data_IF_381406296269
#
_entry.id   IF_381406296269
#
_cell.length_a   1.000
_cell.length_b   1.000
_cell.length_c   1.000
_cell.angle_alpha   90.00
_cell.angle_beta   90.00
_cell.angle_gamma   90.00
#
_symmetry.space_group_name_H-M   'P 1'
#
loop_
_entity.id
_entity.type
_entity.pdbx_description
1 polymer ?
#
# COMPACT_ATOMS: atom_id res chain seq x y z
N UNK A 1 -6.25 -2.87 16.07
CA UNK A 1 -5.90 -2.05 14.63
C UNK A 1 -4.70 -2.37 14.09
N UNK A 2 -4.67 -2.52 12.48
CA UNK A 2 -3.11 -2.35 12.31
C UNK A 2 -3.27 -2.05 10.55
N UNK A 3 -2.34 -1.31 10.37
CA UNK A 3 -2.07 -0.96 8.88
C UNK A 3 -0.51 -1.58 8.21
N UNK A 4 -0.49 -1.24 7.11
CA UNK A 4 0.39 -1.66 6.38
C UNK A 4 1.57 -0.08 5.44
N UNK A 5 2.66 0.15 5.34
CA UNK A 5 3.38 1.27 5.04
C UNK A 5 4.71 1.00 4.34
N UNK A 6 5.31 1.60 3.39
CA UNK A 6 6.17 1.44 2.90
C UNK A 6 6.03 0.31 2.25
N UNK A 7 4.50 -0.39 1.39
CA UNK A 7 4.31 -1.70 0.99
C UNK A 7 5.03 -1.99 -0.38
N UNK A 8 4.65 -0.68 -1.21
CA UNK A 8 5.02 -0.40 -2.62
C UNK A 8 6.34 -0.15 -2.96
N UNK A 9 7.47 -0.22 -1.96
CA UNK A 9 8.77 0.19 -2.06
C UNK A 9 9.29 -0.96 -1.61
N UNK A 10 8.73 -1.73 -0.80
CA UNK A 10 9.00 -3.40 -0.17
C UNK A 10 8.77 -4.18 -1.79
N UNK A 11 7.91 -3.81 -2.28
CA UNK A 11 7.55 -5.06 -3.86
C UNK A 11 8.75 -4.28 -5.05
N UNK A 12 8.55 -2.86 -5.04
CA UNK A 12 9.06 -2.24 -6.60
C UNK A 12 10.71 -2.28 -6.08
N UNK A 13 11.50 -2.44 -5.07
CA UNK A 13 12.65 -1.94 -5.08
C UNK A 13 12.94 -0.68 -5.23
N UNK A 14 12.17 0.24 -5.04
CA UNK A 14 12.33 1.93 -5.88
C UNK A 14 11.98 2.33 -4.08
N UNK A 15 12.48 3.76 -3.79
CA UNK A 15 12.45 4.59 -2.97
C UNK A 15 10.68 4.79 -2.38
N UNK A 16 10.94 5.32 -1.34
CA UNK A 16 9.34 5.50 -0.32
C UNK A 16 9.20 6.81 -1.46
N UNK A 17 8.11 6.65 -1.72
CA UNK A 17 7.14 7.92 -2.25
C UNK A 17 6.85 9.05 -1.55
N UNK A 18 6.84 8.82 -0.29
CA UNK A 18 6.59 9.69 0.92
C UNK A 18 7.02 9.16 2.34
N UNK A 19 6.95 10.30 3.02
CA UNK A 19 7.90 9.96 4.32
C UNK A 19 6.70 9.79 5.53
N UNK A 20 6.97 9.13 6.26
CA UNK A 20 6.16 8.37 7.71
C UNK A 20 6.41 8.93 9.15
N UNK A 21 5.08 9.59 9.38
CA UNK A 21 5.37 9.91 10.89
C UNK A 21 4.18 9.80 12.04
N UNK A 22 4.70 9.47 12.96
CA UNK A 22 3.84 8.93 13.62
C UNK A 22 3.05 10.02 14.77
N UNK A 23 2.00 10.19 14.73
CA UNK A 23 0.74 11.47 15.30
C UNK A 23 1.34 10.93 16.98
N UNK A 24 1.15 9.33 17.36
CA UNK A 24 1.24 9.61 18.94
C UNK A 24 1.93 8.68 19.24
N UNK A 25 2.16 7.49 20.51
CA UNK A 25 2.75 6.22 20.60
C UNK A 25 2.73 5.31 19.76
N UNK A 26 2.63 4.48 19.24
CA UNK A 26 2.92 3.89 18.30
C UNK A 26 4.14 2.38 18.22
N UNK A 27 3.83 0.99 17.95
CA UNK A 27 4.52 0.03 18.13
C UNK A 27 4.38 -0.60 16.64
N UNK A 28 5.63 -0.84 15.95
CA UNK A 28 5.59 -1.39 14.78
C UNK A 28 6.30 -2.72 14.30
N UNK A 29 6.41 -3.50 13.50
CA UNK A 29 6.86 -4.49 12.93
C UNK A 29 7.23 -4.09 11.44
N UNK A 30 8.56 -4.41 12.02
CA UNK A 30 9.52 -3.85 10.29
C UNK A 30 10.18 -5.06 9.53
N UNK A 31 9.87 -5.64 8.14
CA UNK A 31 10.29 -6.06 7.72
C UNK A 31 11.43 -6.14 7.06
N UNK A 32 12.59 -6.09 6.79
CA UNK A 32 13.89 -6.03 6.12
C UNK A 32 13.71 -7.35 5.16
N UNK A 33 13.48 -6.60 3.89
CA UNK A 33 13.66 -7.13 2.27
C UNK A 33 14.56 -8.56 2.54
N UNK A 34 15.73 -7.95 2.78
CA UNK A 34 16.60 -9.34 2.32
C UNK A 34 16.17 -10.48 3.19
N UNK A 35 16.32 -10.40 4.45
CA UNK A 35 15.73 -11.35 5.40
C UNK A 35 14.62 -11.75 5.06
N UNK A 36 13.59 -11.04 4.50
CA UNK A 36 12.41 -11.87 4.21
C UNK A 36 12.28 -12.60 2.98
N UNK A 37 13.57 -12.07 2.34
CA UNK A 37 13.69 -12.52 0.54
C UNK A 37 14.57 -14.11 1.10
N UNK A 38 15.28 -14.17 2.32
CA UNK A 38 16.07 -15.53 2.50
C UNK A 38 15.04 -16.54 3.27
N UNK A 39 13.82 -16.07 3.47
CA UNK A 39 12.83 -17.57 3.82
C UNK A 39 12.38 -17.83 2.61
N UNK A 40 12.58 -17.46 1.21
CA UNK A 40 12.14 -18.29 0.61
C UNK A 40 12.62 -19.64 0.19
N UNK A 41 14.11 -19.67 1.10
CA UNK A 41 14.73 -21.01 1.22
C UNK A 41 14.15 -22.20 2.16
N UNK A 42 13.47 -21.17 3.22
CA UNK A 42 13.07 -22.40 4.78
C UNK A 42 11.90 -22.23 4.20
N UNK A 43 10.88 -21.14 4.18
CA UNK A 43 9.76 -21.42 4.21
C UNK A 43 9.47 -20.70 3.21
N UNK A 44 8.79 -21.02 2.22
CA UNK A 44 8.20 -20.60 0.34
C UNK A 44 6.69 -20.36 0.94
N UNK A 45 6.47 -20.73 1.83
CA UNK A 45 4.57 -20.37 2.24
C UNK A 45 4.31 -18.96 3.26
N UNK A 46 4.95 -19.40 3.94
CA UNK A 46 4.91 -17.54 4.21
C UNK A 46 4.99 -16.48 3.74
N UNK A 47 6.31 -16.62 2.72
CA UNK A 47 6.69 -15.76 1.92
C UNK A 47 5.60 -15.25 0.61
N UNK A 48 5.22 -16.44 0.11
CA UNK A 48 3.87 -16.60 -0.30
C UNK A 48 2.75 -15.77 -0.03
N UNK A 49 2.32 -16.04 1.47
CA UNK A 49 1.22 -15.27 2.36
C UNK A 49 0.88 -14.03 2.32
N UNK A 50 2.16 -13.63 2.78
CA UNK A 50 2.83 -11.94 3.56
C UNK A 50 2.22 -11.24 1.65
N UNK A 51 3.65 -11.41 0.59
CA UNK A 51 3.69 -11.17 -0.47
C UNK A 51 1.96 -11.19 -1.26
N UNK A 52 1.20 -11.74 -1.36
CA UNK A 52 -0.10 -11.96 -1.53
C UNK A 52 -0.82 -11.08 -0.84
N UNK A 53 -0.77 -10.23 0.61
CA UNK A 53 -1.01 -9.54 1.71
C UNK A 53 -0.93 -8.22 1.28
N UNK A 54 0.29 -8.03 0.81
CA UNK A 54 0.90 -6.56 0.54
C UNK A 54 0.03 -6.68 -1.05
N UNK A 55 0.08 -7.81 -2.27
CA UNK A 55 -0.87 -7.11 -3.42
C UNK A 55 -1.70 -6.95 -2.99
N UNK A 56 -2.99 -7.71 -2.56
CA UNK A 56 -4.09 -7.26 -1.76
C UNK A 56 -4.45 -5.34 -1.45
N UNK A 57 -3.20 -5.55 -0.27
CA UNK A 57 -3.59 -3.90 -0.16
C UNK A 57 -3.19 -2.90 -0.57
N UNK A 58 -2.13 -2.96 -1.68
CA UNK A 58 -1.83 -2.00 -3.27
C UNK A 58 -3.03 -1.98 -3.89
N UNK A 59 -3.32 -3.03 -4.33
CA UNK A 59 -5.14 -3.45 -4.75
C UNK A 59 -6.43 -2.65 -4.75
N UNK A 60 -6.03 -2.53 -3.37
CA UNK A 60 -7.19 -2.10 -2.57
C UNK A 60 -6.89 -0.07 -2.08
N UNK A 61 -5.51 -0.31 -2.28
CA UNK A 61 -5.44 1.56 -2.51
C UNK A 61 -5.53 1.98 -3.69
N UNK A 62 -5.05 1.25 -4.90
CA UNK A 62 -5.65 1.98 -6.39
C UNK A 62 -6.84 1.75 -6.32
N UNK A 63 -7.76 1.03 -5.56
CA UNK A 63 -9.38 1.01 -6.32
C UNK A 63 -10.03 2.08 -5.78
N UNK A 64 -9.45 2.46 -4.36
CA UNK A 64 -9.67 3.48 -3.53
C UNK A 64 -9.47 5.14 -3.91
N UNK A 65 -8.44 4.98 -4.39
CA UNK A 65 -8.17 6.19 -5.62
C UNK A 65 -8.46 6.36 -6.92
N UNK A 66 -8.94 5.08 -7.78
CA UNK A 66 -9.49 5.23 -8.77
C UNK A 66 -11.02 5.85 -8.40
N UNK A 67 -11.98 5.11 -7.42
CA UNK A 67 -13.30 5.74 -7.05
C UNK A 67 -13.30 7.15 -6.61
N UNK A 68 -12.17 7.87 -5.87
CA UNK A 68 -11.95 9.15 -5.32
C UNK A 68 -12.15 10.00 -6.44
N UNK A 69 -10.95 9.73 -7.88
CA UNK A 69 -10.66 10.07 -9.17
C UNK A 69 -12.08 10.43 -9.58
N UNK A 70 -12.64 9.18 -9.89
CA UNK A 70 -13.97 9.54 -10.71
C UNK A 70 -15.32 10.59 -9.93
N UNK A 71 -15.14 10.12 -8.62
CA UNK A 71 -16.23 10.90 -8.11
C UNK A 71 -15.90 12.49 -8.31
N UNK A 72 -14.54 13.34 -7.84
CA UNK A 72 -14.12 14.76 -7.76
C UNK A 72 -14.61 14.41 -9.61
N UNK A 73 -14.04 14.10 -10.83
CA UNK A 73 -14.12 14.32 -11.87
C UNK A 73 -15.34 14.54 -12.08
N UNK A 74 -16.41 13.66 -11.63
CA UNK A 74 -17.87 13.97 -11.83
C UNK A 74 -18.40 14.93 -11.40
N UNK A 75 -18.22 15.08 -9.99
CA UNK A 75 -18.21 16.62 -9.21
C UNK A 75 -18.06 17.62 -9.88
N UNK A 76 -16.72 18.04 -10.85
CA UNK A 76 -16.42 19.15 -11.16
C UNK A 76 -17.37 18.83 -12.79
N UNK A 77 -17.77 18.03 -13.16
CA UNK A 77 -18.50 17.94 -14.57
C UNK A 77 -19.87 18.46 -14.22
N UNK A 78 -20.72 17.66 -13.13
CA UNK A 78 -21.66 18.10 -12.55
C UNK A 78 -21.37 19.97 -11.90
N UNK A 79 -20.78 20.74 -11.49
CA UNK A 79 -20.54 21.92 -11.65
C UNK A 79 -20.27 22.80 -12.58
N UNK A 80 -20.12 22.26 -13.15
CA UNK A 80 -19.65 22.97 -14.39
C UNK A 80 -20.71 22.93 -15.68
N UNK A 81 -21.17 21.68 -15.40
CA UNK A 81 -22.86 21.66 -16.62
C UNK A 81 -23.40 22.40 -16.30
N UNK A 82 -23.63 23.57 -16.74
CA UNK A 82 -24.86 24.63 -16.91
C UNK A 82 -24.61 25.00 -18.15
N UNK A 83 -25.12 24.02 -18.96
CA UNK A 83 -25.29 23.68 -20.27
C UNK A 83 -26.13 22.67 -20.78
#
# INVERSE_FOLDING_TARGET
EGDMAGELGFIDGLEHSAALRALGDCEVLSLEREKFESLLHTDPELVYKVMRTIVRAVHSIVRRMNAQYVEMTNYIFKQHGRY
#
